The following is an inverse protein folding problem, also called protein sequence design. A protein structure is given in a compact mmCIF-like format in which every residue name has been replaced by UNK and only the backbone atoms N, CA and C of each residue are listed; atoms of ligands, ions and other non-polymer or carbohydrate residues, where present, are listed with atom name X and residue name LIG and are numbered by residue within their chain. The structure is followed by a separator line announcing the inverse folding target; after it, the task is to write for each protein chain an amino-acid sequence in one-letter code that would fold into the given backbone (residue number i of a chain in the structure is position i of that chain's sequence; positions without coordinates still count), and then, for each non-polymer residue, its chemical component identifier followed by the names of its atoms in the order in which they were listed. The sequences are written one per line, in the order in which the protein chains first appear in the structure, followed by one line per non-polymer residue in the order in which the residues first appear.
data_IF_460305728564
#
_entry.id   IF_460305728564
#
_cell.length_a   1.000
_cell.length_b   1.000
_cell.length_c   1.000
_cell.angle_alpha   90.00
_cell.angle_beta   90.00
_cell.angle_gamma   90.00
#
_symmetry.space_group_name_H-M   'P 1'
#
loop_
_entity.id
_entity.type
_entity.pdbx_description
1 polymer ?
#
# COMPACT_ATOMS: atom_id res chain seq x y z
N UNK A 1 -2.16 3.66 -15.81
CA UNK A 1 -1.83 5.15 -15.82
C UNK A 1 -0.08 4.58 -15.17
N UNK A 2 -0.13 4.27 -13.83
CA UNK A 2 0.87 4.28 -12.94
C UNK A 2 1.77 3.22 -13.40
N UNK A 3 1.57 1.71 -13.99
CA UNK A 3 2.16 0.77 -14.66
C UNK A 3 3.00 1.65 -15.91
N UNK A 4 2.13 2.82 -16.78
CA UNK A 4 2.91 3.21 -17.62
C UNK A 4 3.48 3.93 -17.45
N UNK A 5 3.78 5.07 -16.38
CA UNK A 5 4.84 5.62 -15.97
C UNK A 5 6.10 4.94 -15.90
N UNK A 6 5.65 4.06 -14.93
CA UNK A 6 7.40 3.53 -14.49
C UNK A 6 7.75 2.64 -16.08
N UNK A 7 6.89 1.88 -17.09
CA UNK A 7 7.68 1.66 -18.25
C UNK A 7 8.58 2.65 -18.70
N UNK A 8 7.80 3.76 -18.90
CA UNK A 8 7.88 5.02 -19.97
C UNK A 8 9.57 5.24 -18.87
N UNK A 9 9.64 5.83 -17.55
CA UNK A 9 10.75 6.24 -16.90
C UNK A 9 11.80 4.77 -17.34
N UNK A 10 11.76 3.58 -17.24
CA UNK A 10 12.29 2.37 -17.47
C UNK A 10 13.32 2.41 -18.86
N UNK A 11 12.27 2.69 -19.46
CA UNK A 11 12.62 2.92 -21.21
C UNK A 11 13.55 3.94 -21.50
N UNK A 12 13.49 4.81 -20.72
CA UNK A 12 14.09 6.19 -21.39
C UNK A 12 15.57 6.86 -20.27
N UNK A 13 15.08 6.41 -19.28
CA UNK A 13 15.84 7.19 -18.17
C UNK A 13 17.59 6.34 -18.32
N UNK A 14 18.77 6.63 -18.52
CA UNK A 14 19.99 5.96 -18.73
C UNK A 14 20.74 5.59 -17.23
N UNK A 15 21.18 4.35 -17.32
CA UNK A 15 21.50 4.10 -15.93
C UNK A 15 20.48 3.43 -14.90
N UNK A 16 19.04 3.76 -15.32
CA UNK A 16 17.43 3.57 -14.58
C UNK A 16 18.45 2.29 -13.72
N UNK A 17 18.59 0.90 -14.46
CA UNK A 17 19.38 -0.06 -13.82
C UNK A 17 19.88 0.01 -12.54
N UNK A 18 20.95 1.29 -12.44
CA UNK A 18 22.00 1.39 -11.09
C UNK A 18 20.92 2.29 -9.76
N UNK A 19 19.09 2.24 -10.05
CA UNK A 19 18.35 2.87 -8.73
C UNK A 19 17.45 2.13 -8.78
N UNK A 20 16.66 1.96 -7.40
CA UNK A 20 15.22 1.64 -7.08
C UNK A 20 14.38 2.65 -7.28
N UNK A 21 13.79 1.93 -8.09
CA UNK A 21 12.25 3.04 -8.44
C UNK A 21 11.67 3.11 -7.32
N UNK A 22 10.89 4.18 -6.74
CA UNK A 22 10.18 4.41 -5.88
C UNK A 22 9.05 4.91 -6.11
N UNK A 23 7.67 4.44 -5.30
CA UNK A 23 6.28 5.17 -5.83
C UNK A 23 6.16 5.65 -4.57
N UNK A 24 5.18 6.58 -4.93
CA UNK A 24 4.97 7.61 -3.82
C UNK A 24 2.88 7.89 -4.36
N UNK A 25 2.40 7.09 -3.78
CA UNK A 25 0.87 7.64 -4.55
C UNK A 25 -0.23 8.20 -3.51
N UNK A 26 -0.55 9.29 -3.72
CA UNK A 26 -1.95 9.95 -2.78
C UNK A 26 -3.19 9.55 -3.08
N UNK A 27 -4.28 9.30 -2.31
CA UNK A 27 -5.44 8.72 -2.53
C UNK A 27 -6.76 9.51 -2.55
N UNK A 28 -6.31 10.45 -3.37
CA UNK A 28 -7.72 11.56 -4.18
C UNK A 28 -9.02 11.03 -4.54
N UNK A 29 -8.55 9.79 -5.32
CA UNK A 29 -9.68 9.18 -5.77
C UNK A 29 -9.61 7.84 -5.53
N UNK A 30 -9.37 7.56 -4.41
CA UNK A 30 -9.39 6.04 -3.74
C UNK A 30 -8.60 4.94 -4.16
N UNK A 31 -7.82 5.59 -5.07
CA UNK A 31 -7.20 4.28 -6.04
C UNK A 31 -5.46 4.53 -5.68
N UNK A 32 -5.05 4.76 -4.49
CA UNK A 32 -3.71 5.12 -3.75
C UNK A 32 -2.81 3.31 -3.80
N UNK A 33 -3.61 2.65 -3.13
CA UNK A 33 -2.79 1.18 -3.01
C UNK A 33 -2.71 0.85 -4.32
N UNK A 34 -4.27 0.37 -5.35
CA UNK A 34 -3.49 0.00 -6.44
C UNK A 34 -2.74 0.18 -7.85
N UNK A 35 -2.63 1.75 -7.55
CA UNK A 35 -1.35 2.27 -8.21
C UNK A 35 -0.13 1.85 -7.56
N UNK A 36 0.39 2.07 -6.50
CA UNK A 36 1.15 1.34 -5.91
C UNK A 36 1.26 -0.11 -6.24
N UNK A 37 0.49 -0.89 -6.45
CA UNK A 37 0.75 -1.88 -6.76
C UNK A 37 0.98 -2.24 -8.49
N UNK A 38 0.10 -1.58 -9.07
CA UNK A 38 0.35 -1.52 -10.49
C UNK A 38 1.88 -1.11 -10.54
N UNK A 39 2.29 0.10 -10.40
CA UNK A 39 4.09 0.41 -10.68
C UNK A 39 4.92 -0.66 -9.78
N UNK A 40 4.44 -1.79 -8.65
CA UNK A 40 5.43 -2.57 -8.25
C UNK A 40 5.06 -4.16 -9.30
N UNK A 41 4.08 -3.76 -10.36
CA UNK A 41 4.50 -5.25 -11.06
C UNK A 41 5.04 -4.48 -12.45
N UNK A 42 5.11 -3.06 -12.68
CA UNK A 42 5.81 -2.24 -13.68
C UNK A 42 7.45 -2.50 -13.52
N UNK A 43 7.71 -2.73 -12.33
CA UNK A 43 9.36 -3.19 -11.80
C UNK A 43 9.63 -1.74 -10.51
N UNK A 44 8.94 -1.19 -9.85
CA UNK A 44 9.03 -0.32 -9.17
C UNK A 44 9.49 -1.52 -7.71
N UNK A 45 10.69 -1.04 -6.82
CA UNK A 45 10.89 -1.64 -6.27
C UNK A 45 10.97 -1.31 -4.60
N UNK A 46 10.49 0.01 -4.40
CA UNK A 46 9.77 0.51 -3.14
C UNK A 46 8.50 1.85 -3.18
N UNK A 47 8.14 1.21 -2.23
CA UNK A 47 6.23 2.05 -2.37
C UNK A 47 6.86 2.82 -1.03
N UNK A 48 6.13 4.12 -0.99
CA UNK A 48 5.96 5.32 -0.13
C UNK A 48 4.48 5.15 0.52
N UNK A 49 4.57 5.25 1.44
CA UNK A 49 2.87 5.60 1.99
C UNK A 49 3.31 5.44 3.11
N UNK A 50 2.04 5.14 4.20
CA UNK A 50 1.83 5.39 5.34
C UNK A 50 0.84 4.84 6.15
N UNK A 51 1.22 4.07 7.21
CA UNK A 51 -0.03 3.26 8.09
C UNK A 51 -1.25 4.00 7.98
N UNK A 52 -2.09 3.32 8.15
CA UNK A 52 -3.77 3.92 7.92
C UNK A 52 -4.23 4.67 6.46
N UNK A 53 -2.99 5.16 5.64
CA UNK A 53 -3.39 5.94 4.62
C UNK A 53 -2.98 7.62 5.07
N UNK A 54 -2.63 7.66 6.33
CA UNK A 54 -2.38 8.91 6.69
C UNK A 54 -2.04 9.87 6.05
N UNK A 55 -2.19 10.98 5.83
CA UNK A 55 -1.63 12.05 4.98
C UNK A 55 -2.50 13.25 4.63
N UNK A 56 -2.06 14.37 4.00
CA UNK A 56 -2.91 15.38 3.39
C UNK A 56 -4.05 14.74 2.74
N UNK A 57 -5.36 15.80 2.70
CA UNK A 57 -6.43 15.47 1.78
C UNK A 57 -6.72 14.36 2.45
N UNK A 58 -7.21 13.07 1.33
CA UNK A 58 -7.73 12.15 0.99
C UNK A 58 -6.83 10.90 1.95
N UNK A 59 -5.02 11.36 1.55
CA UNK A 59 -4.13 10.91 2.68
C UNK A 59 -3.43 9.96 1.42
N UNK A 60 -1.88 8.78 1.62
CA UNK A 60 -1.50 8.60 1.12
C UNK A 60 -1.67 7.06 1.22
N UNK A 61 -0.99 6.19 -0.01
CA UNK A 61 -1.07 4.87 -0.09
C UNK A 61 -0.79 4.29 1.38
N UNK A 62 -1.79 3.17 1.97
CA UNK A 62 -1.92 2.61 2.86
C UNK A 62 -1.19 1.48 2.56
N UNK A 63 -0.21 1.54 3.82
CA UNK A 63 0.78 0.74 4.20
C UNK A 63 0.74 -0.73 3.94
N UNK A 64 -0.25 -0.77 5.15
CA UNK A 64 -0.91 -2.12 5.36
C UNK A 64 -2.08 -3.00 4.08
N UNK A 65 -2.59 -2.51 3.43
CA UNK A 65 -3.29 -2.45 1.88
C UNK A 65 -1.89 -3.25 1.04
N UNK A 66 -1.33 -1.87 1.07
CA UNK A 66 0.07 -2.97 -0.17
C UNK A 66 0.96 -4.16 0.15
N UNK A 67 1.34 -4.23 1.92
CA UNK A 67 1.80 -5.09 2.19
C UNK A 67 1.22 -5.89 1.89
N UNK A 68 0.02 -6.52 2.56
CA UNK A 68 -0.64 -7.53 2.79
C UNK A 68 -1.27 -8.12 1.20
N UNK A 69 -1.54 -7.18 0.40
CA UNK A 69 -1.81 -7.51 -1.60
C UNK A 69 -0.43 -8.61 -1.88
N UNK A 70 0.56 -7.78 -1.46
CA UNK A 70 2.02 -8.37 -2.04
C UNK A 70 2.02 -10.16 -1.46
N UNK A 71 1.89 -9.89 0.16
CA UNK A 71 2.27 -10.84 1.47
C UNK A 71 0.87 -12.29 0.93
N UNK A 72 -0.54 -11.75 0.87
CA UNK A 72 -1.08 -12.93 0.63
C UNK A 72 -0.89 -13.37 -1.20
N UNK A 73 -0.81 -12.53 -1.68
CA UNK A 73 -0.96 -12.75 -3.09
C UNK A 73 0.56 -12.53 -3.70
N UNK A 74 1.45 -13.38 -2.69
CA UNK A 74 3.01 -14.00 -3.07
C UNK A 74 3.04 -14.55 -4.28
N UNK A 75 1.78 -15.23 -5.00
CA UNK A 75 1.50 -16.32 -5.96
C UNK A 75 1.72 -15.96 -6.99
N UNK A 76 1.33 -14.41 -7.48
CA UNK A 76 0.92 -13.44 -8.31
C UNK A 76 2.43 -12.64 -8.65
N UNK A 77 2.69 -11.72 -7.66
CA UNK A 77 3.65 -10.88 -7.21
C UNK A 77 5.25 -11.76 -7.65
N UNK A 78 5.25 -12.84 -7.09
CA UNK A 78 6.77 -13.36 -6.87
C UNK A 78 7.75 -12.43 -5.78
N UNK A 79 6.94 -12.06 -5.06
CA UNK A 79 8.20 -10.44 -4.69
C UNK A 79 7.33 -10.42 -3.07
N UNK A 80 8.21 -10.18 -1.77
CA UNK A 80 8.13 -10.27 -0.23
C UNK A 80 8.48 -8.90 -0.17
N UNK A 81 7.87 -9.01 1.38
CA UNK A 81 8.60 -7.80 2.14
C UNK A 81 9.19 -8.26 3.49
N UNK A 82 10.12 -7.74 4.14
CA UNK A 82 10.67 -7.81 5.52
C UNK A 82 10.12 -7.20 6.32
N UNK A 83 8.51 -7.35 6.37
CA UNK A 83 7.67 -6.93 6.94
C UNK A 83 6.90 -7.67 8.18
N UNK A 84 7.07 -7.88 9.43
CA UNK A 84 6.40 -8.48 10.27
C UNK A 84 4.69 -7.98 9.99
N UNK A 85 3.91 -9.22 9.77
CA UNK A 85 2.65 -8.76 9.30
C UNK A 85 1.70 -9.24 10.81
N UNK A 86 2.89 -9.41 11.37
CA UNK A 86 1.59 -9.84 13.14
C UNK A 86 1.62 -8.09 13.76
N UNK A 87 2.83 -7.43 13.37
CA UNK A 87 2.62 -5.81 14.20
C UNK A 87 1.66 -4.91 12.96
N UNK A 88 1.07 -5.63 12.10
CA UNK A 88 0.60 -4.20 11.09
C UNK A 88 -0.66 -3.90 11.99
N UNK A 89 -1.85 -4.67 12.81
CA UNK A 89 -2.50 -4.45 13.75
C UNK A 89 -2.69 -3.35 14.99
N UNK A 90 -1.39 -3.93 15.68
CA UNK A 90 -0.79 -3.02 16.69
C UNK A 90 -0.68 -1.63 16.45
N UNK A 91 0.57 -1.62 15.68
CA UNK A 91 1.01 -0.03 14.89
C UNK A 91 -0.37 0.64 14.32
N UNK A 92 -1.42 -0.20 12.95
CA UNK A 92 -2.26 1.25 12.82
C UNK A 92 -3.01 1.66 14.14
N UNK A 93 -3.18 0.57 15.26
CA UNK A 93 -3.84 1.08 16.73
C UNK A 93 -3.16 2.33 17.27
N UNK A 94 -1.66 2.25 17.04
CA UNK A 94 -0.82 3.40 18.10
C UNK A 94 -0.93 4.66 17.63
N UNK A 95 -0.93 4.30 15.85
CA UNK A 95 -0.77 5.30 14.62
C UNK A 95 -2.31 6.29 15.13
N UNK A 96 -3.34 5.60 14.85
CA UNK A 96 -5.00 5.83 15.21
C UNK A 96 -4.58 6.69 16.45
N UNK A 97 -4.37 6.34 17.98
CA UNK A 97 -4.26 7.09 19.38
C UNK A 97 -3.76 8.27 19.34
N UNK A 98 -2.05 8.07 18.89
CA UNK A 98 -1.32 9.08 18.77
C UNK A 98 -1.99 10.46 17.90
N UNK A 99 -2.32 10.02 16.70
CA UNK A 99 -2.53 11.38 15.68
C UNK A 99 -4.25 11.74 16.11
N UNK A 100 -5.13 10.89 16.77
CA UNK A 100 -6.35 11.17 16.68
C UNK A 100 -7.18 11.03 15.58
N UNK A 101 -6.19 10.32 14.54
CA UNK A 101 -7.34 9.70 12.82
C UNK A 101 -7.83 8.43 13.52
N UNK A 102 -9.55 8.38 13.83
CA UNK A 102 -9.78 6.98 13.74
C UNK A 102 -9.99 6.28 12.52
N UNK A 103 -9.71 5.43 12.31
CA UNK A 103 -9.76 3.86 11.04
C UNK A 103 -11.31 3.38 11.56
N UNK A 104 -12.07 3.53 10.30
CA UNK A 104 -13.12 3.05 10.15
C UNK A 104 -13.69 2.03 9.70
N UNK A 105 -14.32 1.55 10.45
CA UNK A 105 -14.51 0.39 10.81
C UNK A 105 -14.50 -1.16 9.69
N UNK A 106 -15.28 -0.19 8.42
CA UNK A 106 -14.91 -1.64 7.35
C UNK A 106 -13.75 -1.00 6.61
N UNK A 107 -12.28 -0.34 7.17
CA UNK A 107 -11.30 -0.29 6.53
C UNK A 107 -10.42 -1.77 6.19
N UNK A 108 -9.98 -2.11 5.01
CA UNK A 108 -9.07 -2.63 5.11
C UNK A 108 -8.30 -3.27 5.66
N UNK A 109 -8.11 -4.89 6.13
CA UNK A 109 -6.98 -5.05 6.97
C UNK A 109 -7.06 -4.70 8.43
N UNK A 110 -7.30 -3.46 8.66
CA UNK A 110 -6.93 -2.95 10.06
C UNK A 110 -8.82 -2.31 10.77
N UNK A 111 -9.28 -2.42 9.90
CA UNK A 111 -11.23 -1.90 10.10
C UNK A 111 -11.61 -3.03 11.58
N UNK A 112 -12.09 -2.69 12.36
CA UNK A 112 -12.96 -3.49 13.21
C UNK A 112 -13.92 -4.77 12.99
N UNK A 113 -14.24 -4.93 11.55
CA UNK A 113 -15.02 -5.50 10.93
C UNK A 113 -14.17 -6.53 10.02
N UNK A 114 -12.59 -5.94 9.42
CA UNK A 114 -12.08 -6.73 8.27
C UNK A 114 -11.97 -7.90 8.27
N UNK A 115 -12.24 -8.94 9.45
CA UNK A 115 -12.59 -10.37 10.19
C UNK A 115 -13.47 -10.73 10.60
N UNK A 116 -14.46 -9.31 10.86
CA UNK A 116 -15.73 -9.83 11.43
C UNK A 116 -16.69 -10.61 9.87
N UNK A 117 -16.72 -12.23 10.42
CA UNK A 117 -17.73 -12.67 9.28
C UNK A 117 -19.35 -12.57 10.04
N UNK A 118 -20.19 -11.99 9.59
CA UNK A 118 -21.69 -12.33 9.77
C UNK A 118 -21.85 -12.90 8.43
N UNK A 119 -21.36 -14.62 7.99
CA UNK A 119 -22.42 -15.17 7.13
C UNK A 119 -23.84 -15.42 7.33
N UNK A 120 -24.73 -14.04 6.86
CA UNK A 120 -25.81 -13.68 6.74
C UNK A 120 -26.49 -13.31 5.60
N UNK A 121 -25.84 -13.26 4.88
CA UNK A 121 -26.81 -13.04 3.60
C UNK A 121 -26.18 -14.47 3.04
#
# INVERSE_FOLDING_TARGET
EFRQRIELIKNNVPNIDKAILSVHCHNDLGNAAANSIAAVEAGARQVEGCINGLGERAGNASLEEVIMTIHTREDVFGLTTNVDTTQIYPTSRLVSDITGFVVQPNKAIVGANAFRHASGI
#
